data_IF_010343120385
#
_entry.id   IF_010343120385
#
_cell.length_a   1.000
_cell.length_b   1.000
_cell.length_c   1.000
_cell.angle_alpha   90.00
_cell.angle_beta   90.00
_cell.angle_gamma   90.00
#
_symmetry.space_group_name_H-M   'P 1'
#
loop_
_entity.id
_entity.type
_entity.pdbx_description
1 polymer ?
#
# COMPACT_ATOMS: atom_id res chain seq x y z
N UNK A 1 29.21 -13.71 -14.74
CA UNK A 1 29.86 -15.05 -15.79
C UNK A 1 31.26 -14.62 -16.22
N UNK A 2 32.01 -15.51 -15.85
CA UNK A 2 33.25 -16.03 -16.10
C UNK A 2 33.58 -15.96 -17.28
N UNK A 3 34.51 -15.07 -18.11
CA UNK A 3 34.79 -14.70 -19.50
C UNK A 3 36.14 -14.34 -19.57
N UNK A 4 36.24 -14.48 -20.71
CA UNK A 4 38.02 -13.26 -21.39
C UNK A 4 37.22 -11.67 -21.20
N UNK A 5 38.25 -10.84 -21.02
CA UNK A 5 37.65 -9.76 -21.41
C UNK A 5 37.36 -8.52 -23.17
N UNK A 6 37.93 -9.47 -23.40
CA UNK A 6 37.55 -9.10 -24.91
C UNK A 6 36.13 -9.66 -25.26
N UNK A 7 35.86 -11.18 -24.78
CA UNK A 7 34.36 -11.41 -25.24
C UNK A 7 33.47 -10.67 -24.13
N UNK A 8 33.90 -10.70 -23.14
CA UNK A 8 32.47 -9.88 -22.59
C UNK A 8 32.47 -8.45 -22.65
N UNK A 9 33.21 -7.66 -23.62
CA UNK A 9 33.23 -6.40 -23.84
C UNK A 9 32.34 -6.12 -25.13
N UNK A 10 32.88 -7.48 -26.08
CA UNK A 10 32.20 -7.63 -27.19
C UNK A 10 31.00 -7.67 -27.21
N UNK A 11 30.49 -8.92 -26.07
CA UNK A 11 29.13 -9.02 -25.70
C UNK A 11 28.31 -7.92 -25.53
N UNK A 12 28.96 -7.22 -24.63
CA UNK A 12 28.25 -6.00 -24.13
C UNK A 12 27.86 -5.01 -24.91
N UNK A 13 28.84 -4.61 -25.89
CA UNK A 13 28.32 -3.73 -26.91
C UNK A 13 27.58 -4.07 -27.87
N UNK A 14 26.68 -5.49 -28.48
CA UNK A 14 26.12 -6.21 -29.14
C UNK A 14 25.02 -5.55 -28.38
N UNK A 15 24.74 -5.78 -27.01
CA UNK A 15 23.02 -5.40 -26.28
C UNK A 15 23.27 -3.81 -25.90
N UNK A 16 24.66 -3.04 -25.81
CA UNK A 16 24.58 -1.60 -26.26
C UNK A 16 24.02 -1.39 -27.09
N UNK A 17 24.39 -1.34 -28.57
CA UNK A 17 24.42 -1.33 -30.14
C UNK A 17 22.57 -1.51 -30.06
N UNK A 18 22.34 -2.61 -29.77
CA UNK A 18 20.51 -3.15 -29.50
C UNK A 18 19.63 -1.89 -28.72
N UNK A 19 20.41 -1.85 -27.75
CA UNK A 19 19.52 -1.46 -26.70
C UNK A 19 19.34 0.37 -27.48
N UNK A 20 20.27 0.89 -28.04
CA UNK A 20 20.69 2.20 -28.36
C UNK A 20 19.44 2.41 -29.64
N UNK A 21 19.44 1.02 -30.57
CA UNK A 21 18.92 1.11 -31.84
C UNK A 21 17.18 0.88 -31.22
N UNK A 22 16.63 -0.31 -30.19
CA UNK A 22 15.50 0.08 -29.84
C UNK A 22 14.75 1.30 -29.11
N UNK A 23 15.86 2.49 -28.37
CA UNK A 23 15.56 3.64 -27.63
C UNK A 23 15.08 4.54 -28.95
N UNK A 24 15.81 4.83 -30.16
CA UNK A 24 15.57 5.29 -31.06
C UNK A 24 14.63 5.12 -31.53
N UNK A 25 13.67 3.71 -31.69
CA UNK A 25 12.21 3.44 -32.40
C UNK A 25 11.10 3.99 -31.61
N UNK A 26 11.40 4.26 -30.37
CA UNK A 26 10.83 4.31 -29.43
C UNK A 26 10.30 6.08 -29.21
N UNK A 27 11.64 7.01 -29.51
CA UNK A 27 11.81 7.97 -29.64
C UNK A 27 10.79 8.55 -30.84
N UNK A 28 11.00 7.79 -32.11
CA UNK A 28 9.88 8.20 -33.12
C UNK A 28 8.97 8.04 -32.85
N UNK A 29 7.95 6.63 -32.59
CA UNK A 29 6.81 6.78 -31.77
C UNK A 29 6.43 7.91 -30.49
N UNK A 30 7.05 8.06 -29.84
CA UNK A 30 6.59 9.01 -29.11
C UNK A 30 6.17 10.18 -29.20
N UNK A 31 7.46 10.62 -30.16
CA UNK A 31 7.69 12.31 -31.14
C UNK A 31 6.06 12.30 -32.02
N UNK A 32 5.41 10.94 -32.94
CA UNK A 32 4.42 10.75 -33.17
C UNK A 32 3.25 10.64 -32.67
N UNK A 33 3.04 10.24 -31.17
CA UNK A 33 1.86 10.26 -30.56
C UNK A 33 2.04 11.74 -29.86
N UNK A 34 2.90 12.37 -29.73
CA UNK A 34 2.90 13.76 -29.47
C UNK A 34 2.27 14.56 -30.37
N UNK A 35 2.98 14.74 -31.37
CA UNK A 35 1.80 15.41 -32.63
C UNK A 35 0.68 14.98 -32.78
N UNK A 36 0.27 14.05 -32.86
CA UNK A 36 -1.05 13.48 -33.12
C UNK A 36 -2.54 13.99 -31.94
N UNK A 37 -1.71 13.97 -30.34
CA UNK A 37 -2.52 14.87 -29.34
C UNK A 37 -2.12 16.30 -29.29
N UNK A 38 -1.31 16.85 -30.12
CA UNK A 38 -1.52 18.96 -30.40
C UNK A 38 -0.42 18.90 -29.46
N UNK A 39 0.67 17.94 -28.58
CA UNK A 39 1.96 18.28 -27.73
C UNK A 39 3.22 18.80 -28.02
N UNK A 40 4.22 19.55 -27.83
CA UNK A 40 5.32 19.59 -28.32
C UNK A 40 6.09 18.69 -28.14
N UNK A 41 6.13 17.63 -29.68
CA UNK A 41 7.29 16.64 -29.73
C UNK A 41 9.00 16.61 -29.02
N UNK A 42 9.12 17.88 -27.95
CA UNK A 42 10.42 17.83 -27.46
C UNK A 42 9.67 17.33 -26.08
N UNK A 43 8.69 17.81 -25.65
CA UNK A 43 8.49 17.89 -24.24
C UNK A 43 8.89 16.52 -23.59
N UNK A 44 9.05 15.53 -24.06
CA UNK A 44 9.81 14.43 -23.27
C UNK A 44 11.23 14.00 -23.53
N UNK A 45 11.94 14.18 -22.98
CA UNK A 45 13.40 14.08 -23.28
C UNK A 45 14.15 13.01 -23.36
N UNK A 46 14.92 12.81 -24.21
CA UNK A 46 15.97 11.75 -24.26
C UNK A 46 16.05 11.06 -23.42
N UNK A 47 16.74 11.64 -22.46
CA UNK A 47 17.46 10.75 -21.15
C UNK A 47 16.03 9.98 -20.23
N UNK A 48 14.58 10.38 -20.57
CA UNK A 48 13.13 9.76 -19.86
C UNK A 48 13.61 8.91 -20.92
N UNK A 49 13.20 8.86 -22.01
CA UNK A 49 12.89 7.91 -23.06
C UNK A 49 14.06 6.40 -22.40
N UNK A 50 15.02 6.69 -22.42
CA UNK A 50 16.26 5.67 -22.40
C UNK A 50 16.07 5.23 -20.81
N UNK A 51 16.06 5.99 -20.13
CA UNK A 51 15.02 5.40 -18.58
C UNK A 51 14.12 4.49 -18.85
N UNK A 52 13.21 5.01 -19.21
CA UNK A 52 11.91 4.17 -19.88
C UNK A 52 12.10 3.03 -20.64
N UNK A 53 12.93 2.91 -21.58
CA UNK A 53 13.18 1.72 -22.01
C UNK A 53 14.18 0.56 -21.43
N UNK A 54 15.03 1.29 -20.52
CA UNK A 54 15.89 0.35 -19.37
C UNK A 54 14.71 -0.34 -18.40
N UNK A 55 14.06 0.15 -17.90
CA UNK A 55 13.11 0.01 -16.93
C UNK A 55 11.82 -0.36 -17.65
N UNK A 56 11.53 -0.63 -18.91
CA UNK A 56 10.18 -1.30 -19.74
C UNK A 56 9.36 -2.42 -19.37
N UNK A 57 10.26 -3.61 -18.28
CA UNK A 57 9.74 -4.70 -18.14
C UNK A 57 9.35 -4.28 -16.22
N UNK A 58 9.40 -3.39 -16.12
CA UNK A 58 9.58 -2.92 -14.21
C UNK A 58 8.51 -2.02 -14.19
N UNK A 59 8.09 -1.61 -15.14
CA UNK A 59 6.53 -0.82 -15.00
C UNK A 59 5.77 -1.26 -14.17
N UNK A 60 5.31 -0.10 -12.98
CA UNK A 60 4.13 -0.50 -12.37
C UNK A 60 3.06 0.77 -11.96
N UNK A 61 2.03 0.43 -12.12
CA UNK A 61 0.96 1.51 -11.66
C UNK A 61 0.34 1.38 -10.59
N UNK A 62 0.04 1.99 -9.84
CA UNK A 62 -0.64 1.46 -8.10
C UNK A 62 -1.67 2.58 -8.55
N UNK A 63 -2.77 1.69 -8.14
CA UNK A 63 -3.75 2.18 -8.14
C UNK A 63 -4.33 2.30 -6.36
N UNK A 64 -5.00 3.16 -5.94
CA UNK A 64 -5.81 3.10 -4.60
C UNK A 64 -7.57 3.42 -4.50
N UNK A 65 -8.27 2.31 -3.95
CA UNK A 65 -9.57 3.44 -3.60
C UNK A 65 -9.72 4.18 -2.79
N UNK A 66 -10.57 4.83 -3.20
CA UNK A 66 -10.94 6.52 -2.42
C UNK A 66 -11.16 5.78 -1.10
N UNK A 67 -11.01 6.74 0.07
CA UNK A 67 -11.57 6.12 1.57
C UNK A 67 -12.94 6.31 1.22
N UNK A 68 -13.86 7.30 0.57
CA UNK A 68 -15.17 7.11 0.64
C UNK A 68 -15.81 5.86 0.08
N UNK A 69 -15.12 5.33 -0.65
CA UNK A 69 -15.37 3.82 -1.23
C UNK A 69 -14.90 2.65 -0.23
N UNK A 70 -14.03 2.85 0.31
CA UNK A 70 -13.90 1.97 1.45
C UNK A 70 -14.39 2.19 2.35
N UNK A 71 -15.37 3.40 2.78
CA UNK A 71 -16.07 3.30 4.35
C UNK A 71 -17.73 2.84 3.33
N UNK A 72 -18.36 3.24 1.96
CA UNK A 72 -19.34 3.00 1.95
C UNK A 72 -19.91 1.97 1.57
N UNK A 73 -19.12 1.38 0.57
CA UNK A 73 -18.51 -0.19 -0.42
C UNK A 73 -17.57 -0.83 0.03
N UNK A 74 -17.23 -1.44 1.43
CA UNK A 74 -16.50 -2.08 1.49
C UNK A 74 -16.65 -3.75 0.84
N UNK A 75 -15.47 -4.08 0.52
CA UNK A 75 -15.03 -5.15 -0.34
C UNK A 75 -15.04 -6.55 0.33
N UNK A 76 -16.16 -6.91 0.55
CA UNK A 76 -16.75 -7.95 1.77
C UNK A 76 -16.11 -9.30 1.16
N UNK A 77 -15.83 -9.60 0.01
CA UNK A 77 -15.63 -11.11 -0.09
C UNK A 77 -13.84 -11.12 0.52
N UNK A 78 -13.05 -10.10 0.02
CA UNK A 78 -11.54 -10.41 0.52
C UNK A 78 -11.50 -9.83 2.01
N UNK A 79 -12.70 -8.74 2.39
CA UNK A 79 -12.58 -8.54 3.90
C UNK A 79 -13.23 -10.18 5.02
N UNK A 80 -13.41 -10.65 4.29
CA UNK A 80 -14.03 -12.17 4.45
C UNK A 80 -12.77 -13.10 4.57
N UNK A 81 -12.42 -13.07 3.67
CA UNK A 81 -11.14 -14.02 3.46
C UNK A 81 -9.96 -13.32 4.63
N UNK A 82 -9.69 -12.12 4.53
CA UNK A 82 -8.38 -11.48 5.54
C UNK A 82 -9.61 -12.16 7.22
N UNK A 83 -10.46 -11.81 7.37
CA UNK A 83 -10.79 -12.14 8.78
C UNK A 83 -10.70 -13.94 9.00
N UNK A 84 -11.09 -14.77 7.86
CA UNK A 84 -10.88 -16.11 8.09
C UNK A 84 -9.31 -16.61 8.33
N UNK A 85 -8.32 -15.98 7.23
CA UNK A 85 -7.15 -16.58 7.53
C UNK A 85 -6.40 -16.00 8.91
N UNK A 86 -5.40 -16.87 9.32
CA UNK A 86 -4.97 -16.97 10.75
C UNK A 86 -3.36 -15.49 10.37
N UNK A 87 -2.93 -15.76 9.47
CA UNK A 87 -2.18 -15.00 9.50
C UNK A 87 -2.55 -13.32 9.45
N UNK A 88 -3.77 -13.18 8.75
CA UNK A 88 -4.47 -11.90 8.41
C UNK A 88 -5.64 -11.76 9.55
N UNK A 89 -6.04 -12.04 10.34
CA UNK A 89 -6.73 -12.40 11.04
C UNK A 89 -6.92 -11.06 12.16
N UNK A 90 -5.63 -11.23 12.86
CA UNK A 90 -4.87 -10.18 13.93
C UNK A 90 -5.27 -8.65 12.79
N UNK A 91 -4.96 -8.44 11.94
CA UNK A 91 -4.99 -6.68 10.71
C UNK A 91 -6.07 -6.78 10.74
N UNK A 92 -7.40 -7.75 10.39
CA UNK A 92 -8.35 -7.55 10.44
C UNK A 92 -9.49 -7.05 11.28
N UNK A 93 -9.16 -7.66 12.29
CA UNK A 93 -9.16 -7.27 13.66
C UNK A 93 -8.72 -5.73 14.43
N UNK A 94 -8.09 -5.85 14.23
CA UNK A 94 -6.88 -4.43 14.70
C UNK A 94 -7.79 -2.96 13.58
N UNK A 95 -7.62 -3.28 12.71
CA UNK A 95 -8.74 -2.37 11.64
C UNK A 95 -10.05 -2.67 12.04
N UNK A 96 -10.89 -3.27 12.27
CA UNK A 96 -12.42 -2.85 12.15
C UNK A 96 -12.02 -2.38 14.13
N UNK A 97 -11.75 -2.38 15.03
CA UNK A 97 -11.43 -1.96 16.05
C UNK A 97 -10.82 -0.76 16.14
N UNK A 98 -10.05 -0.24 15.34
CA UNK A 98 -10.01 1.13 15.37
C UNK A 98 -10.95 1.62 14.74
N UNK A 99 -11.09 1.42 13.78
CA UNK A 99 -12.63 1.91 13.44
C UNK A 99 -13.54 2.55 14.14
N UNK A 100 -13.88 1.12 14.69
CA UNK A 100 -15.11 1.46 16.19
C UNK A 100 -14.34 1.84 17.30
N UNK A 101 -13.30 2.26 17.33
CA UNK A 101 -12.61 3.48 18.75
C UNK A 101 -12.93 4.84 18.03
N UNK A 102 -12.80 5.02 16.96
CA UNK A 102 -12.78 6.61 16.16
C UNK A 102 -14.53 6.70 16.51
N UNK A 103 -15.27 5.62 16.05
CA UNK A 103 -16.89 5.63 15.94
C UNK A 103 -16.99 6.29 17.57
N UNK A 104 -16.48 5.46 18.27
CA UNK A 104 -17.09 5.96 20.03
C UNK A 104 -16.91 7.20 20.05
N UNK A 105 -15.23 7.42 20.00
CA UNK A 105 -14.80 8.97 20.51
C UNK A 105 -15.87 9.65 19.60
N UNK A 106 -16.18 9.43 18.47
CA UNK A 106 -17.48 10.47 17.68
C UNK A 106 -18.56 10.92 18.72
N UNK A 107 -18.86 9.23 19.23
CA UNK A 107 -20.65 9.30 19.68
C UNK A 107 -20.32 10.17 21.21
N UNK A 108 -19.47 9.50 22.02
CA UNK A 108 -18.97 9.86 23.25
C UNK A 108 -17.92 11.03 23.62
N UNK A 109 -17.04 11.52 22.59
CA UNK A 109 -16.14 12.48 23.41
C UNK A 109 -15.18 11.62 24.27
N UNK A 110 -15.02 10.49 24.16
CA UNK A 110 -13.72 10.01 25.08
C UNK A 110 -13.75 8.36 24.63
N UNK A 111 -12.41 8.20 25.06
CA UNK A 111 -11.08 6.96 24.60
C UNK A 111 -11.78 5.99 25.03
N UNK A 112 -11.66 4.46 24.32
CA UNK A 112 -12.21 3.36 24.85
C UNK A 112 -11.16 3.02 26.50
N UNK A 113 -12.56 3.13 26.81
CA UNK A 113 -12.19 2.50 28.94
C UNK A 113 -13.05 1.85 29.02
N UNK A 114 -14.10 1.36 28.41
CA UNK A 114 -15.15 0.41 28.74
C UNK A 114 -15.67 -0.62 27.75
N UNK A 115 -14.74 -1.71 28.05
CA UNK A 115 -14.90 -3.24 27.42
C UNK A 115 -16.67 -3.61 26.67
N UNK A 116 -17.45 -3.14 27.84
CA UNK A 116 -19.05 -3.54 26.78
C UNK A 116 -19.77 -3.04 25.84
N UNK A 117 -19.10 -0.95 26.00
CA UNK A 117 -19.50 -0.03 24.97
C UNK A 117 -18.80 -0.50 23.29
N UNK A 118 -17.19 -0.88 23.79
CA UNK A 118 -16.59 -1.44 22.67
C UNK A 118 -16.99 -2.13 21.62
N UNK A 119 -17.21 -3.09 22.46
CA UNK A 119 -17.69 -4.67 22.11
C UNK A 119 -19.15 -4.22 21.11
N UNK A 120 -19.67 -3.54 21.55
CA UNK A 120 -20.83 -3.16 20.88
C UNK A 120 -20.89 -2.61 19.50
N UNK A 121 -20.08 -1.27 19.61
CA UNK A 121 -19.85 -0.66 18.75
C UNK A 121 -19.03 -0.91 17.70
N UNK A 122 -18.07 -1.96 18.12
CA UNK A 122 -17.59 -3.44 16.76
C UNK A 122 -17.90 -4.23 16.49
N UNK A 123 -19.28 -4.54 16.70
CA UNK A 123 -20.13 -5.44 16.48
C UNK A 123 -20.97 -4.88 15.07
N UNK A 124 -21.32 -3.44 15.42
CA UNK A 124 -22.11 -2.62 14.26
C UNK A 124 -21.02 -2.32 13.15
N UNK A 125 -19.71 -2.05 13.36
CA UNK A 125 -18.57 -1.56 12.29
C UNK A 125 -18.49 -3.29 11.27
N UNK A 126 -18.39 -3.98 12.35
CA UNK A 126 -18.62 -5.51 11.88
C UNK A 126 -19.18 -6.01 10.98
N UNK A 127 -20.36 -5.46 11.33
CA UNK A 127 -21.81 -5.79 10.37
C UNK A 127 -21.91 -4.92 9.77
N UNK A 128 -21.70 -3.68 9.34
CA UNK A 128 -21.74 -2.83 8.32
C UNK A 128 -20.24 -3.33 7.11
N UNK A 129 -19.52 -3.40 7.87
CA UNK A 129 -18.65 -4.57 6.80
C UNK A 129 -19.05 -5.78 5.95
N UNK A 130 -20.12 -6.22 6.35
CA UNK A 130 -20.59 -7.01 5.41
C UNK A 130 -20.24 -8.87 6.52
N UNK A 131 -19.11 -8.77 7.73
CA UNK A 131 -19.09 -9.63 8.97
C UNK A 131 -20.16 -9.69 9.80
N UNK A 132 -21.47 -10.61 9.21
CA UNK A 132 -22.81 -10.35 9.65
C UNK A 132 -22.39 -11.74 10.56
N UNK A 133 -22.44 -11.77 12.34
CA UNK A 133 -22.35 -12.53 12.96
C UNK A 133 -20.48 -13.04 13.39
N UNK A 134 -19.71 -12.10 13.19
CA UNK A 134 -18.00 -12.81 12.99
C UNK A 134 -18.08 -12.20 14.74
N UNK A 135 -17.28 -13.63 15.37
CA UNK A 135 -17.15 -12.89 16.41
C UNK A 135 -15.24 -12.53 16.58
N UNK A 136 -15.57 -11.17 16.97
CA UNK A 136 -14.43 -10.37 16.59
C UNK A 136 -13.73 -10.83 18.51
N UNK A 137 -12.13 -11.10 18.30
CA UNK A 137 -11.37 -11.51 19.37
C UNK A 137 -11.71 -10.57 20.67
N UNK A 138 -12.16 -10.94 21.91
CA UNK A 138 -12.34 -10.80 22.81
C UNK A 138 -11.34 -10.33 23.88
N UNK A 139 -9.70 -10.81 23.52
CA UNK A 139 -8.56 -10.70 23.98
C UNK A 139 -8.06 -9.14 23.62
N UNK A 140 -8.56 -8.67 22.33
CA UNK A 140 -7.78 -7.46 21.33
C UNK A 140 -8.92 -6.72 21.71
N UNK A 141 -10.57 -7.14 21.99
CA UNK A 141 -11.35 -5.76 22.14
C UNK A 141 -10.47 -5.43 24.00
N UNK A 142 -10.44 -6.11 24.80
CA UNK A 142 -9.32 -6.20 26.15
C UNK A 142 -8.50 -5.03 26.01
N UNK A 143 -7.78 -5.51 25.49
CA UNK A 143 -6.35 -4.70 24.70
C UNK A 143 -6.38 -3.33 24.75
N UNK A 144 -7.36 -3.24 23.35
CA UNK A 144 -7.80 -2.03 22.75
C UNK A 144 -7.89 -1.27 23.79
N UNK A 145 -9.04 -1.58 25.26
CA UNK A 145 -9.55 -1.05 26.19
C UNK A 145 -8.31 -0.33 27.18
N UNK A 146 -7.47 -1.16 26.76
CA UNK A 146 -6.25 -1.29 27.92
C UNK A 146 -5.22 -0.49 27.53
N UNK A 147 -4.78 -0.26 26.29
CA UNK A 147 -4.41 0.97 25.81
C UNK A 147 -4.82 2.65 26.14
N UNK A 148 -6.29 2.66 25.81
CA UNK A 148 -6.50 4.00 26.55
C UNK A 148 -6.57 4.95 25.68
N UNK A 149 -6.59 4.83 24.53
CA UNK A 149 -5.76 5.86 23.11
C UNK A 149 -4.83 5.94 23.54
N UNK A 150 -3.22 5.85 24.02
CA UNK A 150 -2.17 6.07 24.43
C UNK A 150 -1.14 5.92 23.06
N UNK A 151 -0.52 6.36 23.03
CA UNK A 151 0.64 6.54 21.95
C UNK A 151 1.96 6.41 22.45
N UNK A 152 2.84 5.30 21.86
CA UNK A 152 3.43 4.68 22.82
C UNK A 152 4.72 4.72 21.34
N UNK A 153 6.05 5.51 22.39
CA UNK A 153 7.30 5.63 21.45
C UNK A 153 7.72 5.08 20.06
N UNK A 154 8.11 3.80 20.66
CA UNK A 154 8.82 2.75 20.02
C UNK A 154 7.64 2.33 18.51
N UNK A 155 6.21 2.53 19.41
CA UNK A 155 5.39 1.92 18.09
C UNK A 155 5.30 3.22 16.82
N UNK A 156 4.97 4.21 17.53
CA UNK A 156 4.80 5.73 16.66
C UNK A 156 6.50 6.08 16.43
N UNK A 157 7.72 5.82 16.55
CA UNK A 157 8.80 5.98 16.02
C UNK A 157 9.00 4.55 14.59
N UNK A 158 8.48 3.46 15.12
CA UNK A 158 8.50 2.52 13.98
C UNK A 158 7.26 2.49 12.32
N UNK A 159 6.36 3.22 13.06
CA UNK A 159 5.19 3.70 11.88
C UNK A 159 5.39 4.81 11.63
N UNK A 160 6.30 5.57 12.09
CA UNK A 160 6.60 7.07 11.23
C UNK A 160 8.07 6.58 10.56
N UNK A 161 9.00 5.72 10.67
CA UNK A 161 9.37 4.96 9.72
C UNK A 161 9.14 4.31 8.22
N UNK A 162 7.93 3.47 8.85
CA UNK A 162 7.30 2.85 7.29
C UNK A 162 6.78 4.35 6.54
N UNK A 163 5.92 5.30 7.01
CA UNK A 163 5.23 6.74 6.43
C UNK A 163 6.38 7.20 5.95
N UNK A 164 7.49 7.57 6.42
CA UNK A 164 8.21 8.80 5.83
C UNK A 164 8.97 7.79 4.33
N UNK A 165 9.19 6.73 4.94
CA UNK A 165 9.60 5.79 3.43
C UNK A 165 8.51 6.05 1.97
N UNK A 166 7.14 5.65 2.75
CA UNK A 166 6.19 5.93 1.64
C UNK A 166 5.89 7.20 1.10
N UNK A 167 6.19 8.01 2.05
CA UNK A 167 6.17 9.56 0.95
C UNK A 167 7.50 9.95 0.30
N UNK A 168 8.82 9.04 0.56
CA UNK A 168 9.81 9.24 -0.28
C UNK A 168 9.39 8.81 -1.51
N UNK A 169 9.07 7.15 -1.58
CA UNK A 169 8.51 6.52 -2.72
C UNK A 169 7.35 7.97 -3.42
N UNK A 170 6.46 8.03 -3.28
CA UNK A 170 5.53 9.11 -3.77
C UNK A 170 6.31 10.16 -4.33
N UNK A 171 7.10 10.72 -3.62
CA UNK A 171 8.03 11.92 -3.79
C UNK A 171 8.85 11.87 -5.13
N UNK A 172 9.81 11.25 -5.13
CA UNK A 172 10.76 10.39 -6.22
C UNK A 172 10.15 9.34 -7.19
N UNK A 173 8.74 9.19 -6.81
CA UNK A 173 8.40 8.54 -8.69
C UNK A 173 9.40 6.56 -8.29
N UNK A 174 9.82 6.43 -7.78
CA UNK A 174 11.13 5.70 -7.16
C UNK A 174 10.42 4.81 -6.43
N UNK A 175 10.58 2.91 -6.45
CA UNK A 175 9.80 1.68 -5.84
C UNK A 175 8.51 1.80 -5.81
N UNK A 176 8.25 0.44 -5.53
CA UNK A 176 6.90 0.43 -5.65
C UNK A 176 6.33 1.01 -3.79
N UNK A 177 5.05 1.82 -4.08
CA UNK A 177 4.76 2.24 -2.67
C UNK A 177 3.31 0.97 -2.13
N UNK A 178 3.58 0.85 -1.33
CA UNK A 178 2.79 -0.22 -0.18
C UNK A 178 1.44 0.08 -0.90
N UNK A 179 0.58 -1.41 -1.21
CA UNK A 179 -0.68 -0.94 -1.85
C UNK A 179 -1.84 -0.85 -0.41
N UNK A 180 -3.09 -0.52 -0.39
CA UNK A 180 -4.04 -0.34 0.45
C UNK A 180 -3.56 -0.08 1.64
N UNK A 181 -3.37 -0.74 3.09
CA UNK A 181 -3.70 -0.23 4.70
C UNK A 181 -3.28 -0.98 5.17
N UNK A 182 -1.56 -0.65 5.66
CA UNK A 182 -0.63 -1.36 6.56
C UNK A 182 -1.05 -1.16 7.86
N UNK A 183 -1.10 -2.42 8.60
CA UNK A 183 -1.44 -2.77 10.00
C UNK A 183 -0.16 -3.32 10.56
N UNK A 184 0.47 -2.62 11.75
CA UNK A 184 1.24 -2.87 12.47
C UNK A 184 0.73 -3.58 14.00
N UNK A 185 0.96 -4.83 14.56
CA UNK A 185 0.74 -5.47 15.89
C UNK A 185 2.19 -4.99 16.37
N UNK A 186 2.45 -4.17 17.34
CA UNK A 186 3.46 -3.87 18.37
C UNK A 186 3.68 -5.24 19.03
N UNK A 187 2.54 -5.82 19.82
CA UNK A 187 2.82 -7.15 20.47
C UNK A 187 3.47 -8.13 20.07
N UNK A 188 2.89 -8.61 19.32
CA UNK A 188 3.47 -9.45 18.00
C UNK A 188 4.71 -9.49 17.25
N UNK A 189 4.61 -8.38 17.35
CA UNK A 189 5.79 -7.78 16.05
C UNK A 189 5.71 -7.90 14.49
N UNK A 190 3.78 -8.43 14.49
CA UNK A 190 4.02 -8.67 12.97
C UNK A 190 3.11 -7.22 12.21
N UNK A 191 3.22 -7.25 10.66
CA UNK A 191 2.40 -6.42 10.18
C UNK A 191 1.72 -7.16 8.97
N UNK A 192 0.89 -6.90 8.82
CA UNK A 192 0.20 -7.14 7.27
C UNK A 192 -0.18 -5.59 6.30
N UNK A 193 -0.55 -6.03 4.86
CA UNK A 193 -1.07 -5.03 4.39
C UNK A 193 -2.37 -5.54 3.72
N UNK A 194 -3.65 -4.67 4.07
CA UNK A 194 -4.76 -5.21 3.51
C UNK A 194 -5.12 -4.38 2.67
N UNK A 195 -5.99 -5.18 1.37
CA UNK A 195 -6.30 -4.30 0.38
C UNK A 195 -8.11 -4.11 0.89
N UNK A 196 -8.31 -2.80 1.00
CA UNK A 196 -9.52 -2.71 1.32
C UNK A 196 -10.48 -1.97 0.54
#
# INVERSE_FOLDING_TARGET
>A
MTSLTEYYVSLQKIYQAKAEFDCLALEHHVKEILKRIGRDPDSISRAYIKTFCKNSRKLRVSRYRSFEEEFSSPFVPEIQRYFTDEDYSYATNFYILLRAVDRLAANYSRLPGIFDRLKTVAASVASEMGLNGASLSEDLITEMCRFGGAEIHPVAAFVGGVASQEVIKLVTKQFVPLPGTFIFNGIDLKSQVLML
#
